data_IF_153093844327
#
_entry.id   IF_153093844327
#
_cell.length_a   1.000
_cell.length_b   1.000
_cell.length_c   1.000
_cell.angle_alpha   90.00
_cell.angle_beta   90.00
_cell.angle_gamma   90.00
#
_symmetry.space_group_name_H-M   'P 1'
#
loop_
_entity.id
_entity.type
_entity.pdbx_description
1 polymer ?
#
# COMPACT_ATOMS: atom_id res chain seq x y z
N UNK A 1 -12.39 13.53 -17.08
CA UNK A 1 -10.95 13.41 -17.06
C UNK A 1 -10.92 13.93 -15.37
N UNK A 2 -10.25 12.72 -14.57
CA UNK A 2 -10.03 13.62 -12.99
C UNK A 2 -8.79 14.11 -12.91
N UNK A 3 -8.94 14.78 -12.29
CA UNK A 3 -7.57 15.27 -11.77
C UNK A 3 -7.05 14.63 -9.74
N UNK A 4 -5.50 14.49 -9.59
CA UNK A 4 -5.34 13.64 -8.38
C UNK A 4 -4.51 14.35 -8.26
N UNK A 5 -4.32 15.03 -6.50
CA UNK A 5 -2.87 15.52 -5.72
C UNK A 5 -2.02 14.55 -5.67
N UNK A 6 -0.64 15.32 -5.57
CA UNK A 6 0.63 14.17 -5.12
C UNK A 6 0.21 13.71 -4.01
N UNK A 7 -0.58 13.90 -2.89
CA UNK A 7 -0.61 13.23 -1.57
C UNK A 7 -1.27 12.32 -2.02
N UNK A 8 -2.79 11.99 -2.66
CA UNK A 8 -3.45 11.00 -3.25
C UNK A 8 -3.02 9.96 -3.97
N UNK A 9 -2.06 9.64 -4.32
CA UNK A 9 -1.63 9.13 -5.69
C UNK A 9 -0.16 8.21 -4.57
N UNK A 10 0.36 8.93 -3.38
CA UNK A 10 1.56 8.25 -2.70
C UNK A 10 0.85 6.76 -2.59
N UNK A 11 1.85 5.84 -2.47
CA UNK A 11 1.26 4.58 -2.08
C UNK A 11 -0.12 3.90 -3.48
N UNK A 12 -0.04 4.66 -4.23
CA UNK A 12 -0.43 3.59 -5.96
C UNK A 12 0.34 2.40 -6.31
N UNK A 13 -0.39 1.50 -6.68
CA UNK A 13 0.32 0.19 -7.56
C UNK A 13 0.62 0.98 -8.53
N UNK A 14 1.77 0.61 -9.76
CA UNK A 14 1.92 0.85 -10.96
C UNK A 14 2.10 -0.04 -11.45
N UNK A 15 1.33 -0.13 -12.82
CA UNK A 15 1.02 -1.63 -13.62
C UNK A 15 1.15 -1.16 -14.58
N UNK A 16 2.01 -1.87 -15.69
CA UNK A 16 2.09 -1.69 -17.34
C UNK A 16 1.25 -2.33 -18.10
N UNK A 17 1.17 -2.01 -19.11
CA UNK A 17 0.00 -2.59 -20.27
C UNK A 17 -0.67 -3.76 -20.67
N UNK A 18 0.34 -4.75 -20.19
CA UNK A 18 0.41 -6.14 -19.34
C UNK A 18 -0.53 -6.41 -18.57
N UNK A 19 -0.52 -5.74 -17.48
CA UNK A 19 -1.27 -5.50 -16.33
C UNK A 19 -0.07 -6.26 -15.59
N UNK A 20 1.22 -6.10 -15.30
CA UNK A 20 2.41 -6.59 -15.08
C UNK A 20 3.02 -5.36 -13.75
N UNK A 21 3.48 -5.68 -12.73
CA UNK A 21 3.61 -4.77 -11.51
C UNK A 21 4.87 -4.24 -11.84
N UNK A 22 4.88 -2.79 -12.16
CA UNK A 22 6.04 -2.35 -12.12
C UNK A 22 6.74 -1.51 -11.01
N UNK A 23 5.95 -1.52 -9.80
CA UNK A 23 6.26 -0.82 -9.00
C UNK A 23 5.59 -0.10 -7.61
N UNK A 24 5.42 0.75 -6.78
CA UNK A 24 4.82 1.55 -5.74
C UNK A 24 5.48 3.13 -6.01
N UNK A 25 4.00 3.87 -6.38
CA UNK A 25 4.75 5.32 -6.83
C UNK A 25 4.83 5.95 -4.61
N UNK A 26 6.22 6.19 -4.83
CA UNK A 26 6.58 6.39 -3.71
C UNK A 26 7.00 7.70 -3.58
N UNK A 27 6.90 8.92 -5.04
CA UNK A 27 7.16 10.60 -4.74
C UNK A 27 7.04 10.97 -6.12
N UNK A 28 7.31 12.37 -5.99
CA UNK A 28 7.04 12.96 -7.37
C UNK A 28 8.24 14.15 -7.59
N UNK A 29 8.75 13.99 -9.06
CA UNK A 29 9.87 15.28 -9.05
C UNK A 29 9.08 16.28 -10.10
N UNK A 30 8.78 17.58 -9.38
CA UNK A 30 8.47 18.33 -9.99
C UNK A 30 9.70 19.25 -10.90
N UNK A 31 9.68 19.46 -12.24
CA UNK A 31 10.88 20.31 -13.19
C UNK A 31 9.71 20.87 -13.98
N UNK A 32 10.53 21.11 -15.26
CA UNK A 32 9.73 21.66 -16.61
C UNK A 32 8.68 20.53 -16.88
N UNK A 33 9.33 19.38 -16.84
CA UNK A 33 7.98 18.32 -16.85
C UNK A 33 7.97 17.63 -16.11
N UNK A 34 6.83 17.70 -15.06
CA UNK A 34 6.39 16.88 -14.22
C UNK A 34 6.86 15.46 -13.95
N UNK A 35 7.29 14.47 -13.02
CA UNK A 35 7.53 12.86 -13.28
C UNK A 35 6.99 12.22 -11.87
N UNK A 36 6.36 11.25 -12.25
CA UNK A 36 5.98 10.19 -10.90
C UNK A 36 7.23 9.30 -10.64
N UNK A 37 8.01 9.47 -9.33
CA UNK A 37 8.58 7.71 -9.39
C UNK A 37 8.04 7.35 -8.41
N UNK A 38 8.43 5.78 -9.31
CA UNK A 38 8.25 4.87 -8.96
C UNK A 38 9.17 4.11 -8.82
N UNK A 39 8.59 3.26 -7.22
CA UNK A 39 10.09 2.19 -6.23
C UNK A 39 9.30 0.72 -6.01
N UNK A 40 10.65 0.16 -6.19
CA UNK A 40 10.32 -1.26 -5.29
C UNK A 40 10.54 -1.21 -3.74
N UNK A 41 9.54 -1.61 -2.74
CA UNK A 41 9.43 -1.95 -1.96
C UNK A 41 9.49 -3.33 -1.15
N UNK A 42 10.66 -3.52 -0.75
CA UNK A 42 10.92 -4.65 0.01
C UNK A 42 11.08 -4.88 1.44
N UNK A 43 10.33 -5.34 2.41
CA UNK A 43 10.23 -5.62 4.07
C UNK A 43 11.46 -6.50 4.08
N UNK A 44 13.08 -6.34 4.46
CA UNK A 44 13.83 -7.28 4.50
C UNK A 44 14.20 -7.51 6.25
N UNK A 45 14.50 -8.74 7.04
CA UNK A 45 14.70 -8.48 7.76
C UNK A 45 16.03 -8.63 8.20
N UNK A 46 16.15 -7.62 9.08
CA UNK A 46 17.18 -6.84 9.72
C UNK A 46 17.23 -7.89 11.17
N UNK A 47 18.87 -7.98 11.63
CA UNK A 47 18.90 -8.82 13.02
C UNK A 47 19.52 -7.68 13.38
N UNK A 48 18.90 -7.13 14.74
CA UNK A 48 19.13 -5.86 15.75
C UNK A 48 19.43 -6.27 16.90
N UNK A 49 20.29 -5.80 17.53
CA UNK A 49 20.77 -6.29 18.92
C UNK A 49 19.36 -5.89 19.49
N UNK A 50 18.58 -7.14 20.60
CA UNK A 50 17.32 -7.01 21.42
C UNK A 50 18.09 -6.36 22.83
N UNK A 51 17.91 -4.74 22.86
CA UNK A 51 18.37 -4.01 24.19
C UNK A 51 17.85 -4.92 25.28
N UNK A 52 16.49 -4.97 25.76
CA UNK A 52 16.06 -5.38 26.93
C UNK A 52 16.32 -6.68 27.14
N UNK A 53 16.68 -7.59 26.56
CA UNK A 53 17.17 -9.10 26.61
C UNK A 53 18.83 -8.82 27.14
N UNK A 54 19.71 -8.33 25.86
CA UNK A 54 20.91 -7.87 26.78
C UNK A 54 21.47 -7.45 27.64
N UNK A 55 20.05 -6.43 28.31
CA UNK A 55 20.52 -5.64 29.50
C UNK A 55 19.74 -6.44 30.68
N UNK A 56 18.89 -7.61 30.40
CA UNK A 56 18.97 -8.65 31.72
C UNK A 56 20.28 -9.64 31.68
N UNK A 57 20.79 -9.94 30.77
CA UNK A 57 22.01 -11.10 30.74
C UNK A 57 23.46 -10.07 31.16
N UNK A 58 23.56 -8.79 30.56
CA UNK A 58 24.37 -7.72 31.38
C UNK A 58 24.33 -7.90 33.12
N UNK A 59 22.96 -7.44 33.35
CA UNK A 59 22.30 -7.81 35.36
C UNK A 59 22.43 -9.10 35.53
N UNK A 60 22.37 -10.35 34.71
CA UNK A 60 22.35 -11.44 35.52
C UNK A 60 24.38 -11.80 36.09
N UNK A 61 25.00 -11.22 34.85
CA UNK A 61 26.09 -11.19 35.18
C UNK A 61 26.46 -9.86 36.50
N UNK A 62 25.75 -9.52 37.07
CA UNK A 62 26.18 -8.55 38.06
C UNK A 62 26.48 -7.24 37.74
N UNK A 63 26.52 -7.02 36.19
CA UNK A 63 26.87 -5.44 36.32
C UNK A 63 25.49 -4.41 36.04
N UNK A 64 26.34 -3.19 37.12
CA UNK A 64 25.24 -2.09 37.23
C UNK A 64 24.94 -1.60 35.33
N UNK A 65 23.96 -1.19 35.18
CA UNK A 65 23.45 -0.80 33.65
C UNK A 65 22.57 0.53 34.24
N UNK A 66 23.44 1.68 33.91
CA UNK A 66 22.87 3.04 34.04
C UNK A 66 21.44 3.11 32.84
N UNK A 67 20.65 4.11 33.71
CA UNK A 67 19.22 4.10 32.74
C UNK A 67 19.46 4.79 31.46
N UNK A 68 20.18 5.66 31.48
CA UNK A 68 20.45 6.82 30.05
C UNK A 68 21.42 5.79 29.31
N UNK A 69 21.82 4.12 29.42
CA UNK A 69 23.02 3.81 28.66
C UNK A 69 22.82 3.84 27.20
N UNK A 70 23.84 3.86 25.79
CA UNK A 70 22.93 3.78 24.86
C UNK A 70 23.18 2.30 24.04
N UNK A 71 22.48 2.22 23.05
CA UNK A 71 22.87 0.53 22.25
C UNK A 71 24.15 0.39 21.76
N UNK A 72 25.33 1.18 21.86
CA UNK A 72 26.45 0.91 21.23
C UNK A 72 27.32 1.06 22.40
N UNK A 73 27.57 1.27 23.94
CA UNK A 73 27.95 1.28 24.86
C UNK A 73 27.36 -0.03 25.34
N UNK A 74 26.15 -0.53 25.65
CA UNK A 74 25.75 -1.74 26.15
C UNK A 74 26.22 -3.08 24.72
N UNK A 75 26.50 -2.70 23.76
CA UNK A 75 27.27 -4.00 22.73
C UNK A 75 28.72 -3.53 23.18
N UNK A 76 29.52 -2.60 23.14
CA UNK A 76 30.93 -2.93 23.65
C UNK A 76 30.84 -3.63 24.89
N UNK A 77 30.35 -2.90 26.33
CA UNK A 77 30.25 -3.58 27.37
C UNK A 77 29.71 -5.21 27.27
N UNK A 78 28.92 -5.57 26.43
CA UNK A 78 29.02 -6.99 26.32
C UNK A 78 29.82 -7.95 25.15
N UNK A 79 30.35 -7.36 24.76
CA UNK A 79 31.95 -7.97 24.33
C UNK A 79 32.50 -7.81 24.78
N UNK A 80 33.31 -6.78 26.05
CA UNK A 80 33.86 -7.13 26.92
C UNK A 80 34.08 -7.78 27.93
N UNK A 81 32.45 -8.20 28.23
CA UNK A 81 32.63 -8.89 29.32
C UNK A 81 32.11 -11.00 28.62
N UNK A 82 31.87 -10.64 27.54
CA UNK A 82 32.27 -12.10 26.38
C UNK A 82 31.10 -12.20 26.42
N UNK A 83 30.03 -11.76 26.54
CA UNK A 83 28.41 -12.18 26.55
C UNK A 83 28.01 -12.02 25.19
N UNK A 84 27.34 -12.61 24.91
CA UNK A 84 26.22 -13.33 23.66
C UNK A 84 25.52 -12.49 23.38
N UNK A 85 25.14 -11.49 22.53
CA UNK A 85 24.63 -10.10 21.89
C UNK A 85 23.29 -10.71 21.37
N UNK A 86 22.21 -10.92 22.21
CA UNK A 86 20.98 -11.51 21.67
C UNK A 86 20.23 -10.57 20.30
N UNK A 87 19.64 -11.13 19.47
CA UNK A 87 19.41 -10.47 18.44
C UNK A 87 17.60 -11.14 17.91
N UNK A 88 17.01 -9.52 17.88
CA UNK A 88 15.88 -9.97 17.37
C UNK A 88 15.94 -9.59 15.80
N UNK A 89 14.81 -10.15 15.09
CA UNK A 89 14.84 -9.80 13.73
C UNK A 89 13.66 -8.77 13.64
N UNK A 90 13.60 -7.61 12.78
CA UNK A 90 13.05 -6.73 12.30
C UNK A 90 12.84 -6.46 11.26
N UNK A 91 11.52 -6.02 10.60
CA UNK A 91 11.15 -5.85 9.32
C UNK A 91 11.61 -4.22 9.16
N UNK A 92 12.48 -4.40 8.07
CA UNK A 92 12.86 -3.25 8.03
C UNK A 92 12.67 -2.39 6.11
N UNK A 93 11.36 -1.59 5.94
CA UNK A 93 10.98 -1.34 4.63
C UNK A 93 12.06 -0.69 4.00
N UNK A 94 12.29 -0.73 3.05
CA UNK A 94 13.96 -0.26 2.17
C UNK A 94 12.83 -0.13 0.64
N UNK A 95 12.85 1.20 0.54
CA UNK A 95 13.23 1.96 -0.63
C UNK A 95 13.65 1.88 -1.84
N UNK A 96 13.44 1.16 -2.99
CA UNK A 96 14.51 0.98 -4.07
C UNK A 96 13.93 1.92 -5.39
N UNK A 97 14.68 2.85 -5.63
CA UNK A 97 14.05 3.94 -6.85
C UNK A 97 13.97 2.88 -8.61
N UNK A 98 12.90 2.38 -8.74
CA UNK A 98 12.74 1.71 -10.03
C UNK A 98 13.49 2.68 -11.81
N UNK A 99 12.80 4.12 -10.98
CA UNK A 99 12.29 4.65 -12.36
C UNK A 99 11.84 5.93 -12.26
N UNK A 100 11.49 6.89 -12.99
CA UNK A 100 10.53 7.97 -13.33
C UNK A 100 9.77 7.63 -14.71
N UNK A 101 8.91 8.33 -14.65
CA UNK A 101 7.79 8.20 -15.50
C UNK A 101 7.50 9.56 -15.83
N UNK A 102 7.19 9.37 -17.34
CA UNK A 102 6.43 11.05 -17.83
C UNK A 102 4.90 10.57 -17.79
N UNK A 103 4.33 11.94 -17.30
CA UNK A 103 2.09 12.08 -17.20
C UNK A 103 1.79 11.60 -18.46
N UNK A 104 2.83 12.03 -19.89
CA UNK A 104 2.26 10.96 -21.38
C UNK A 104 2.28 9.55 -21.64
N UNK A 105 3.40 9.26 -20.14
CA UNK A 105 3.37 7.18 -20.34
C UNK A 105 1.97 7.12 -19.58
N UNK A 106 1.37 8.02 -18.65
CA UNK A 106 0.10 7.03 -17.87
C UNK A 106 -1.77 7.29 -18.34
N UNK A 107 -1.88 6.03 -18.93
CA UNK A 107 -2.96 5.67 -19.79
C UNK A 107 -4.19 6.01 -18.65
N UNK A 108 -3.97 5.70 -16.95
CA UNK A 108 -5.46 5.85 -16.61
C UNK A 108 -4.68 5.45 -14.93
N UNK A 109 -5.86 6.28 -14.45
CA UNK A 109 -5.23 6.82 -12.51
C UNK A 109 -6.66 6.52 -12.03
N UNK A 110 -7.00 5.53 -11.06
CA UNK A 110 -7.55 5.48 -10.19
C UNK A 110 -7.36 4.85 -8.68
N UNK A 111 -8.27 5.24 -7.47
CA UNK A 111 -8.48 5.37 -6.67
C UNK A 111 -9.70 4.38 -5.63
N UNK A 112 -9.85 3.92 -5.08
CA UNK A 112 -11.32 3.35 -4.35
C UNK A 112 -10.62 2.94 -3.41
N UNK A 113 -11.65 2.34 -2.30
CA UNK A 113 -11.43 2.02 -0.93
C UNK A 113 -12.18 0.83 -0.61
N UNK A 114 -11.80 -0.20 -0.16
CA UNK A 114 -12.61 -1.36 0.56
C UNK A 114 -12.76 -1.34 2.01
N UNK A 115 -14.10 -1.35 2.46
CA UNK A 115 -13.92 -1.69 3.72
C UNK A 115 -14.17 -3.16 3.93
N UNK A 116 -12.78 -3.68 4.85
CA UNK A 116 -12.62 -5.02 5.16
C UNK A 116 -13.33 -4.90 7.27
N UNK A 117 -13.46 -6.39 7.25
CA UNK A 117 -13.64 -7.08 9.01
C UNK A 117 -12.28 -6.29 9.60
N UNK A 118 -12.26 -5.41 9.80
CA UNK A 118 -10.78 -4.53 10.84
C UNK A 118 -9.65 -3.65 10.01
N UNK A 119 -9.88 -3.69 9.04
CA UNK A 119 -8.67 -2.97 7.71
C UNK A 119 -9.42 -2.76 6.70
N UNK A 120 -9.44 -1.15 6.44
CA UNK A 120 -9.78 0.03 5.30
C UNK A 120 -8.84 -0.31 4.53
N UNK A 121 -8.94 -1.07 3.07
CA UNK A 121 -7.82 -1.09 1.98
C UNK A 121 -8.31 0.23 0.98
N UNK A 122 -7.31 0.84 1.07
CA UNK A 122 -6.87 1.75 -0.06
C UNK A 122 -6.33 1.00 -1.11
N UNK A 123 -6.97 0.97 -2.21
CA UNK A 123 -6.59 0.43 -3.67
C UNK A 123 -6.45 1.67 -4.54
N UNK A 124 -5.17 2.12 -4.73
CA UNK A 124 -4.83 2.84 -5.99
C UNK A 124 -4.21 2.47 -7.00
N UNK A 125 -4.10 2.11 -8.42
CA UNK A 125 -4.00 1.74 -9.68
C UNK A 125 -3.10 3.15 -10.21
N UNK A 126 -1.87 3.25 -10.78
CA UNK A 126 -1.46 3.93 -11.66
C UNK A 126 -1.33 3.11 -13.22
N UNK A 127 -1.69 3.06 -14.38
CA UNK A 127 -1.70 1.86 -15.28
C UNK A 127 -0.63 2.79 -16.58
N UNK A 128 0.23 2.25 -17.07
CA UNK A 128 1.05 2.68 -18.18
C UNK A 128 0.34 2.29 -19.51
N UNK A 129 0.88 2.95 -20.41
CA UNK A 129 0.52 2.91 -21.74
C UNK A 129 1.25 1.79 -22.49
N UNK A 130 2.77 1.77 -22.20
CA UNK A 130 3.54 0.79 -21.91
C UNK A 130 3.90 -0.40 -21.64
N UNK A 131 4.49 -1.20 -21.99
CA UNK A 131 4.42 -2.78 -21.27
C UNK A 131 6.16 -2.37 -21.16
N UNK A 132 6.32 -1.37 -19.50
CA UNK A 132 7.56 -1.21 -18.74
C UNK A 132 8.43 -2.77 -18.59
N UNK A 133 7.38 -3.45 -17.88
CA UNK A 133 8.00 -4.21 -16.91
C UNK A 133 8.00 -5.68 -17.53
N UNK A 134 7.08 -5.76 -19.16
CA UNK A 134 7.09 -7.28 -19.35
C UNK A 134 8.38 -6.89 -20.47
N UNK A 135 8.84 -5.56 -20.75
CA UNK A 135 10.02 -5.58 -21.65
C UNK A 135 11.52 -5.66 -20.77
N UNK A 136 11.11 -5.08 -19.24
CA UNK A 136 12.28 -5.21 -18.34
C UNK A 136 12.83 -6.83 -17.76
N UNK A 137 11.33 -7.59 -18.12
CA UNK A 137 11.91 -8.71 -17.76
C UNK A 137 11.77 -10.07 -19.14
N UNK A 138 11.87 -9.53 -20.43
CA UNK A 138 12.25 -9.84 -21.12
C UNK A 138 10.96 -11.14 -21.68
N UNK A 139 9.77 -10.68 -21.18
CA UNK A 139 8.52 -11.22 -21.68
C UNK A 139 8.49 -11.09 -23.29
N UNK A 140 7.67 -11.52 -23.86
CA UNK A 140 7.06 -11.70 -25.02
C UNK A 140 5.56 -10.72 -24.85
N UNK A 141 5.77 -9.33 -25.66
CA UNK A 141 4.31 -9.23 -25.16
C UNK A 141 2.81 -10.07 -26.34
N UNK A 142 2.18 -10.65 -24.97
CA UNK A 142 1.11 -11.39 -25.38
C UNK A 142 0.26 -10.93 -26.29
N UNK A 143 -0.52 -12.12 -27.10
CA UNK A 143 -1.81 -11.80 -27.76
C UNK A 143 -2.90 -10.90 -26.85
N UNK A 144 -3.93 -10.19 -28.09
CA UNK A 144 -4.73 -9.26 -27.63
C UNK A 144 -5.88 -10.18 -27.30
N UNK A 145 -6.05 -11.28 -26.33
CA UNK A 145 -7.00 -12.11 -25.87
C UNK A 145 -6.12 -13.25 -25.31
N UNK A 146 -6.55 -13.18 -23.73
CA UNK A 146 -5.59 -14.26 -22.77
C UNK A 146 -6.36 -15.81 -23.20
N UNK A 147 -6.03 -16.69 -23.15
CA UNK A 147 -6.41 -18.01 -23.21
C UNK A 147 -7.30 -18.17 -22.29
N UNK A 148 -8.32 -19.10 -22.65
CA UNK A 148 -9.33 -19.45 -21.47
C UNK A 148 -8.56 -20.70 -20.71
N UNK A 149 -7.36 -20.95 -20.59
CA UNK A 149 -7.28 -21.85 -19.57
C UNK A 149 -6.41 -21.22 -18.27
N UNK A 150 -5.99 -19.61 -18.55
CA UNK A 150 -6.01 -18.67 -17.55
C UNK A 150 -7.32 -18.13 -16.54
N UNK A 151 -8.54 -18.73 -17.04
CA UNK A 151 -9.64 -18.55 -16.25
C UNK A 151 -9.43 -18.77 -14.61
N UNK A 152 -9.32 -20.02 -14.77
CA UNK A 152 -9.12 -20.56 -12.89
C UNK A 152 -7.85 -19.58 -12.49
N UNK A 153 -6.97 -18.89 -13.00
CA UNK A 153 -5.92 -18.04 -12.55
C UNK A 153 -6.19 -16.60 -12.35
N UNK A 154 -7.39 -16.26 -12.67
CA UNK A 154 -7.64 -14.79 -12.22
C UNK A 154 -8.66 -14.81 -10.92
N UNK A 155 -8.62 -15.42 -10.38
CA UNK A 155 -9.33 -15.70 -8.80
C UNK A 155 -8.32 -14.41 -7.88
N UNK A 156 -8.97 -13.57 -7.00
CA UNK A 156 -8.32 -13.07 -6.54
C UNK A 156 -7.98 -11.88 -7.17
N UNK A 157 -7.44 -11.60 -8.44
CA UNK A 157 -6.95 -10.78 -9.27
C UNK A 157 -7.52 -9.48 -9.03
N UNK A 158 -7.28 -7.85 -8.94
CA UNK A 158 -7.55 -6.62 -9.20
C UNK A 158 -7.87 -6.79 -10.55
N UNK A 159 -9.41 -6.33 -11.03
CA UNK A 159 -10.01 -5.90 -12.27
C UNK A 159 -10.16 -4.49 -12.67
N UNK A 160 -9.38 -4.20 -13.65
CA UNK A 160 -9.05 -2.71 -13.95
C UNK A 160 -9.29 -2.86 -15.53
N UNK A 161 -10.57 -1.78 -15.66
CA UNK A 161 -11.43 -1.38 -17.27
C UNK A 161 -10.54 -0.28 -17.37
N UNK A 162 -10.20 0.11 -18.52
CA UNK A 162 -9.63 0.87 -19.13
C UNK A 162 -10.33 2.35 -19.17
N UNK A 163 -11.85 2.30 -19.45
CA UNK A 163 -12.57 3.49 -19.28
C UNK A 163 -13.10 3.42 -17.97
N UNK A 164 -13.20 2.90 -16.82
CA UNK A 164 -14.23 2.31 -15.52
C UNK A 164 -13.40 3.01 -14.49
N UNK A 165 -11.62 2.51 -14.57
CA UNK A 165 -11.16 2.45 -13.54
C UNK A 165 -11.00 0.82 -12.80
N UNK A 166 -11.02 1.25 -11.36
CA UNK A 166 -11.17 -0.11 -10.95
C UNK A 166 -12.27 -0.51 -10.55
N UNK A 167 -12.89 -1.68 -10.74
CA UNK A 167 -14.59 -2.53 -11.33
C UNK A 167 -14.14 -3.27 -9.81
N UNK A 168 -12.72 -4.00 -9.17
CA UNK A 168 -12.93 -4.52 -7.93
C UNK A 168 -12.04 -6.09 -8.19
N UNK A 169 -12.57 -6.99 -7.53
CA UNK A 169 -11.88 -8.46 -7.67
C UNK A 169 -12.36 -9.28 -8.16
N UNK A 170 -12.30 -10.67 -8.49
CA UNK A 170 -12.71 -11.55 -9.49
C UNK A 170 -12.95 -12.63 -7.65
N UNK A 171 -14.37 -12.74 -7.82
CA UNK A 171 -14.78 -13.64 -7.31
C UNK A 171 -14.81 -15.13 -7.64
N UNK A 172 -15.57 -15.24 -8.65
CA UNK A 172 -15.81 -16.26 -9.11
C UNK A 172 -15.53 -16.54 -10.97
N UNK A 173 -15.94 -18.06 -11.13
CA UNK A 173 -15.63 -17.94 -12.96
C UNK A 173 -17.45 -18.11 -12.65
N UNK A 174 -18.43 -17.65 -13.94
CA UNK A 174 -19.37 -17.58 -14.37
C UNK A 174 -19.97 -18.37 -15.86
N UNK A 175 -20.80 -19.00 -15.49
CA UNK A 175 -21.68 -19.38 -16.81
C UNK A 175 -22.46 -18.76 -17.27
N UNK A 176 -22.83 -18.16 -18.76
CA UNK A 176 -23.99 -17.60 -19.34
C UNK A 176 -24.05 -18.46 -20.77
N UNK A 177 -25.58 -18.67 -21.54
CA UNK A 177 -25.71 -19.55 -22.43
C UNK A 177 -24.74 -19.16 -24.07
N UNK A 178 -23.95 -19.80 -24.06
CA UNK A 178 -22.61 -19.88 -24.93
C UNK A 178 -21.40 -19.02 -24.95
N UNK A 179 -21.50 -18.97 -23.30
CA UNK A 179 -20.27 -17.40 -23.11
C UNK A 179 -19.88 -17.79 -21.50
N UNK A 180 -18.67 -17.75 -21.24
CA UNK A 180 -18.26 -17.63 -20.09
C UNK A 180 -17.58 -16.24 -19.52
N UNK A 181 -17.29 -16.07 -18.45
CA UNK A 181 -17.23 -14.75 -17.62
C UNK A 181 -16.05 -14.58 -16.19
N UNK A 182 -16.02 -14.02 -15.99
CA UNK A 182 -15.26 -13.64 -14.57
C UNK A 182 -16.43 -12.68 -13.63
N UNK A 183 -16.82 -13.26 -12.13
CA UNK A 183 -17.75 -12.23 -11.61
C UNK A 183 -16.67 -11.69 -10.83
N UNK A 184 -16.66 -9.90 -10.93
CA UNK A 184 -16.31 -9.47 -9.91
C UNK A 184 -16.91 -8.79 -8.45
N UNK A 185 -16.40 -8.96 -7.77
CA UNK A 185 -16.90 -8.12 -6.12
C UNK A 185 -16.42 -7.27 -6.48
N UNK A 186 -17.36 -6.25 -6.58
CA UNK A 186 -17.19 -4.52 -6.62
C UNK A 186 -16.33 -3.57 -5.15
N UNK A 187 -15.92 -2.74 -6.15
CA UNK A 187 -14.79 -2.37 -4.67
C UNK A 187 -14.77 -0.78 -5.28
N UNK A 188 -16.02 -0.24 -4.29
CA UNK A 188 -16.32 0.95 -5.16
C UNK A 188 -16.20 2.52 -4.03
N UNK A 189 -16.13 1.98 -2.72
CA UNK A 189 -16.04 2.92 -1.89
C UNK A 189 -15.15 4.51 -2.63
N UNK A 190 -15.29 5.53 -3.55
CA UNK A 190 -14.74 6.34 -3.65
C UNK A 190 -14.99 8.40 -3.02
N UNK A 191 -15.24 8.03 -2.20
CA UNK A 191 -15.64 8.84 -1.17
C UNK A 191 -15.88 8.61 -0.16
N UNK A 192 -15.91 9.05 0.83
CA UNK A 192 -15.65 8.82 2.70
C UNK A 192 -15.18 10.15 3.37
N UNK A 193 -14.98 9.86 4.55
CA UNK A 193 -14.57 11.00 5.72
C UNK A 193 -13.65 9.87 6.63
N UNK A 194 -12.19 10.58 6.95
CA UNK A 194 -11.64 10.17 7.93
C UNK A 194 -12.28 10.93 9.61
N UNK A 195 -12.68 11.04 10.21
CA UNK A 195 -13.34 11.17 11.44
C UNK A 195 -12.03 11.82 12.26
N UNK A 196 -10.98 12.80 11.66
CA UNK A 196 -9.91 13.13 12.00
C UNK A 196 -10.05 13.82 13.65
N UNK A 197 -10.79 14.25 14.18
CA UNK A 197 -10.91 14.85 15.60
C UNK A 197 -10.66 13.61 16.33
N UNK A 198 -11.74 12.24 15.91
CA UNK A 198 -12.21 11.30 16.98
C UNK A 198 -10.72 10.72 16.67
N UNK A 199 -10.38 10.24 15.83
CA UNK A 199 -9.19 9.29 15.53
C UNK A 199 -7.68 9.62 16.29
N UNK A 200 -7.56 10.82 16.46
CA UNK A 200 -6.73 11.98 17.48
C UNK A 200 -6.87 11.84 18.51
N UNK A 201 -8.21 11.63 18.77
CA UNK A 201 -8.37 11.92 20.58
C UNK A 201 -8.31 11.17 21.16
N UNK A 202 -8.45 9.62 20.15
CA UNK A 202 -8.38 8.19 20.53
C UNK A 202 -7.07 7.71 21.05
N UNK A 203 -5.55 8.49 19.84
CA UNK A 203 -4.34 8.54 19.80
C UNK A 203 -3.73 8.76 21.42
N UNK A 204 -4.25 9.91 21.18
CA UNK A 204 -4.28 10.62 22.49
C UNK A 204 -4.45 10.37 23.84
N UNK A 205 -5.96 9.99 23.99
CA UNK A 205 -6.17 8.71 25.04
C UNK A 205 -4.89 7.33 25.08
N UNK A 206 -4.67 6.93 24.22
CA UNK A 206 -4.04 5.64 24.19
C UNK A 206 -2.62 6.17 24.63
N UNK A 207 -2.21 7.51 24.57
CA UNK A 207 -0.81 7.69 25.29
C UNK A 207 0.01 8.34 24.03
N UNK A 208 -0.44 8.42 22.96
CA UNK A 208 0.56 8.45 22.11
C UNK A 208 0.52 9.98 21.49
N UNK A 209 0.99 10.77 22.33
CA UNK A 209 0.56 12.24 22.06
C UNK A 209 1.57 13.30 21.01
N UNK A 210 2.98 12.20 21.44
CA UNK A 210 4.28 12.57 20.38
C UNK A 210 4.10 12.91 19.03
N UNK A 211 2.97 11.69 18.77
CA UNK A 211 2.63 11.11 17.29
C UNK A 211 1.35 12.30 16.66
N UNK A 212 0.65 12.59 17.72
CA UNK A 212 -0.53 13.60 17.66
C UNK A 212 -0.22 14.42 17.33
N UNK A 213 1.14 15.49 17.72
CA UNK A 213 1.78 16.46 17.51
C UNK A 213 2.55 16.63 16.09
N UNK A 214 3.13 15.58 15.74
CA UNK A 214 3.69 15.19 14.82
C UNK A 214 2.60 15.52 13.05
N UNK A 215 1.01 14.85 13.49
CA UNK A 215 0.28 14.64 13.03
C UNK A 215 -0.87 16.00 12.33
N UNK A 216 -0.59 16.65 13.45
CA UNK A 216 -1.23 17.75 13.51
C UNK A 216 0.02 18.88 13.08
N UNK A 217 0.99 18.72 12.96
CA UNK A 217 2.06 19.69 12.26
C UNK A 217 2.17 19.33 10.59
N UNK A 218 1.66 18.25 10.12
CA UNK A 218 1.51 17.70 8.90
C UNK A 218 0.03 18.06 8.17
N UNK A 219 -0.73 18.13 8.74
CA UNK A 219 -2.40 18.16 8.59
C UNK A 219 -2.73 19.54 8.95
N UNK A 220 -3.60 20.09 8.14
CA UNK A 220 -4.33 21.12 8.58
C UNK A 220 -5.46 20.67 9.64
N UNK A 221 -5.99 21.32 10.56
CA UNK A 221 -6.96 21.21 11.98
C UNK A 221 -7.89 21.56 10.79
N UNK A 222 -8.58 20.17 11.34
CA UNK A 222 -9.84 19.72 10.34
C UNK A 222 -10.80 18.76 11.47
N UNK A 223 -12.11 18.70 11.22
CA UNK A 223 -12.99 17.79 12.30
C UNK A 223 -13.03 16.53 11.17
N UNK A 224 -13.45 16.85 10.14
CA UNK A 224 -13.40 15.26 8.99
C UNK A 224 -12.58 15.90 7.87
N UNK A 225 -11.16 14.73 7.62
CA UNK A 225 -11.20 14.82 6.18
C UNK A 225 -11.23 13.84 5.33
N UNK A 226 -11.12 14.59 4.07
CA UNK A 226 -11.51 13.48 3.10
C UNK A 226 -10.77 12.32 3.40
N UNK A 227 -11.52 11.22 2.47
CA UNK A 227 -10.90 9.75 2.45
C UNK A 227 -9.83 9.45 1.48
N UNK A 228 -9.82 10.88 0.35
CA UNK A 228 -8.41 10.82 -0.51
C UNK A 228 -6.74 10.89 0.26
N UNK A 229 -7.17 11.39 1.36
CA UNK A 229 -5.73 12.02 2.40
C UNK A 229 -5.03 10.08 3.21
N UNK A 230 -6.21 9.44 3.31
CA UNK A 230 -6.05 8.39 3.69
C UNK A 230 -4.57 7.65 3.53
N UNK A 231 -3.84 7.57 1.93
CA UNK A 231 -2.53 7.20 1.55
C UNK A 231 -1.56 7.50 2.21
N UNK A 232 -1.55 9.18 2.31
CA UNK A 232 -0.72 10.16 3.06
C UNK A 232 -0.90 10.41 4.49
N UNK A 233 -1.69 10.03 5.03
CA UNK A 233 -1.71 9.81 6.31
C UNK A 233 -1.03 8.29 6.72
N UNK A 234 -1.26 7.51 5.85
CA UNK A 234 -0.33 5.87 6.02
C UNK A 234 1.06 5.98 6.14
N UNK A 235 1.39 6.89 5.05
CA UNK A 235 3.40 7.29 4.70
C UNK A 235 3.36 8.23 6.10
N UNK A 236 2.94 9.01 6.82
CA UNK A 236 3.36 9.42 7.90
C UNK A 236 3.31 8.93 9.18
N UNK A 237 2.33 7.79 9.32
CA UNK A 237 2.48 7.11 10.32
C UNK A 237 3.45 6.06 10.18
N UNK A 238 3.78 5.58 8.99
CA UNK A 238 5.00 4.87 8.65
C UNK A 238 6.48 5.52 8.99
N UNK A 239 6.50 6.94 8.52
CA UNK A 239 7.03 7.84 8.55
C UNK A 239 8.48 8.01 10.13
N UNK A 240 7.09 7.96 10.93
CA UNK A 240 6.58 8.64 12.42
C UNK A 240 7.04 6.91 13.26
N UNK A 241 7.07 5.90 12.90
CA UNK A 241 7.20 4.57 13.65
C UNK A 241 6.26 3.99 14.04
N UNK A 242 5.07 4.79 13.90
CA UNK A 242 3.69 4.79 14.93
C UNK A 242 3.05 2.73 15.49
N UNK A 243 3.14 2.90 16.03
CA UNK A 243 2.38 1.16 16.56
C UNK A 243 1.58 1.08 15.55
N UNK A 244 1.37 -0.80 15.34
CA UNK A 244 0.07 -1.23 14.88
C UNK A 244 -1.26 -0.78 15.08
N UNK A 245 -1.65 0.07 16.47
CA UNK A 245 -3.12 0.44 16.59
C UNK A 245 -3.20 1.59 16.10
N UNK A 246 -2.52 1.99 16.00
CA UNK A 246 -2.25 4.06 15.31
C UNK A 246 -2.49 2.98 13.78
N UNK A 247 -3.03 2.58 13.38
CA UNK A 247 -3.37 2.28 11.77
C UNK A 247 -4.44 1.68 12.17
N UNK A 248 -4.86 0.47 13.25
CA UNK A 248 -6.16 0.00 13.41
C UNK A 248 -7.03 1.14 14.18
N UNK A 249 -6.79 2.43 14.73
CA UNK A 249 -7.50 3.29 15.02
C UNK A 249 -7.87 4.04 13.86
N UNK A 250 -7.17 4.41 13.11
CA UNK A 250 -7.50 4.77 11.60
C UNK A 250 -8.00 4.39 10.82
N UNK A 251 -8.64 3.53 10.56
CA UNK A 251 -9.27 2.76 10.04
C UNK A 251 -10.55 2.35 10.86
N UNK A 252 -10.93 1.83 11.89
CA UNK A 252 -11.91 2.15 12.67
C UNK A 252 -12.95 3.89 12.58
N UNK A 253 -12.38 4.39 12.21
CA UNK A 253 -12.75 5.84 11.92
C UNK A 253 -12.99 6.27 10.58
N UNK A 254 -13.14 5.52 9.88
CA UNK A 254 -13.66 5.90 8.32
C UNK A 254 -15.32 5.80 8.50
N UNK A 255 -15.39 6.94 7.49
CA UNK A 255 -17.19 6.77 7.35
C UNK A 255 -17.36 6.99 5.85
N UNK A 256 -17.80 5.73 4.94
CA UNK A 256 -17.69 6.03 3.95
C UNK A 256 -18.76 6.46 3.25
N UNK A 257 -19.48 7.34 1.99
CA UNK A 257 -20.91 7.72 1.69
C UNK A 257 -20.97 6.00 1.00
N UNK A 258 -22.55 5.63 1.51
CA UNK A 258 -23.22 4.97 1.00
C UNK A 258 -23.19 4.95 -0.70
N UNK A 259 -22.29 4.36 -1.18
CA UNK A 259 -22.84 3.94 -3.12
C UNK A 259 -23.87 2.66 -3.38
N UNK A 260 -25.00 2.97 -4.12
CA UNK A 260 -25.96 1.61 -4.12
C UNK A 260 -25.36 1.43 -5.43
N UNK A 261 -24.43 0.60 -5.00
CA UNK A 261 -23.50 0.16 -6.20
C UNK A 261 -23.78 -1.94 -6.25
N UNK A 262 -24.58 -2.18 -7.23
CA UNK A 262 -24.56 -3.40 -7.26
C UNK A 262 -22.89 -4.51 -7.10
N UNK A 263 -23.15 -5.10 -5.81
CA UNK A 263 -21.98 -5.51 -5.34
C UNK A 263 -21.42 -6.46 -6.52
N UNK A 264 -21.93 -7.31 -7.55
CA UNK A 264 -21.33 -7.93 -8.40
C UNK A 264 -21.58 -7.37 -9.47
N UNK A 265 -20.39 -7.83 -10.55
CA UNK A 265 -20.33 -7.26 -11.66
C UNK A 265 -19.65 -8.60 -12.80
N UNK A 266 -20.87 -9.14 -13.72
CA UNK A 266 -20.45 -10.39 -14.30
C UNK A 266 -19.40 -9.98 -15.17
N UNK A 267 -18.44 -9.81 -15.83
CA UNK A 267 -17.79 -9.44 -17.11
C UNK A 267 -17.45 -11.16 -18.30
N UNK A 268 -17.99 -10.86 -19.00
CA UNK A 268 -17.48 -11.81 -20.29
C UNK A 268 -15.75 -11.75 -20.51
N UNK A 269 -15.55 -13.19 -20.66
CA UNK A 269 -14.23 -13.40 -21.10
C UNK A 269 -13.41 -12.68 -22.18
N UNK A 270 -14.74 -12.49 -23.32
CA UNK A 270 -14.50 -12.06 -24.47
C UNK A 270 -13.81 -10.33 -24.52
N UNK A 271 -14.11 -9.67 -23.18
CA UNK A 271 -14.30 -8.37 -22.81
C UNK A 271 -12.50 -8.25 -21.87
N UNK A 272 -12.35 -9.33 -21.83
CA UNK A 272 -10.70 -9.75 -21.22
C UNK A 272 -9.90 -9.28 -22.00
N UNK A 273 -8.71 -7.98 -21.80
CA UNK A 273 -7.56 -8.20 -22.65
C UNK A 273 -6.53 -8.63 -22.09
N UNK A 274 -6.45 -8.68 -20.87
CA UNK A 274 -4.83 -8.63 -20.14
C UNK A 274 -4.95 -9.72 -19.11
N UNK A 275 -4.09 -10.34 -18.73
CA UNK A 275 -3.69 -10.71 -17.59
C UNK A 275 -2.98 -11.68 -16.97
N UNK A 276 -2.36 -10.33 -16.18
CA UNK A 276 -1.02 -9.99 -15.57
C UNK A 276 -1.20 -10.08 -14.28
N UNK A 277 -0.44 -9.85 -13.29
CA UNK A 277 -0.72 -9.31 -11.93
C UNK A 277 -2.39 -8.88 -11.68
N UNK A 278 -2.62 -8.29 -12.61
CA UNK A 278 -3.69 -8.12 -12.13
C UNK A 278 -4.65 -8.17 -13.61
N UNK A 279 -6.19 -8.13 -13.91
CA UNK A 279 -6.53 -7.96 -15.08
C UNK A 279 -7.28 -6.95 -15.33
N UNK A 280 -6.81 -6.62 -16.62
CA UNK A 280 -7.41 -5.43 -17.70
C UNK A 280 -8.64 -6.26 -18.26
N UNK A 281 -9.42 -5.49 -18.46
CA UNK A 281 -11.05 -5.44 -19.28
C UNK A 281 -11.16 -4.35 -20.04
N UNK A 282 -12.13 -4.48 -21.14
CA UNK A 282 -12.35 -2.80 -21.81
C UNK A 282 -13.05 -1.98 -20.60
#
# INVERSE_FOLDING_TARGET
MSYFSAKELINSDIYDSEGLYYGTLCGLEIGEKPKLKACLIFDIGEYIPDVERLKEKLRERGLEIPEDITLEELVVTARTENIDIPVVEVEKRIEFTKGFLSLDEIRLVDIVYKPGRGNNWRVGVIMLEKPREAVYRGLPTPTSTPYLELLDKVIDKLVVSLSDGIIGYVQDIVFAPKDVGIRVEAVNYRSGNILWNNYLALLEARGYKELVELLRGSIKPAEKLDLNLYGYIHSLLYKYKAPIEAYELLNSNIEFEEMVIEKYRDISWKNVLKVGDIVIVK
#
